data_IF_055639561323
#
_entry.id   IF_055639561323
#
_cell.length_a   1.000
_cell.length_b   1.000
_cell.length_c   1.000
_cell.angle_alpha   90.00
_cell.angle_beta   90.00
_cell.angle_gamma   90.00
#
_symmetry.space_group_name_H-M   'P 1'
#
loop_
_entity.id
_entity.type
_entity.pdbx_description
1 polymer ?
#
# COMPACT_ATOMS: atom_id res chain seq x y z
N UNK A 1 -15.13 20.44 -32.35
CA UNK A 1 -14.14 20.56 -31.22
C UNK A 1 -14.51 19.69 -30.49
N UNK A 2 -14.88 18.35 -29.75
CA UNK A 2 -15.49 17.43 -28.50
C UNK A 2 -15.34 18.21 -27.31
N UNK A 3 -16.36 18.70 -26.21
CA UNK A 3 -16.14 19.77 -25.05
C UNK A 3 -14.54 18.94 -24.20
N UNK A 4 -14.01 19.44 -23.94
CA UNK A 4 -12.86 19.19 -23.31
C UNK A 4 -13.46 18.74 -21.54
N UNK A 5 -13.00 17.53 -21.51
CA UNK A 5 -13.57 16.86 -19.94
C UNK A 5 -11.94 17.40 -19.20
N UNK A 6 -12.20 18.56 -17.86
CA UNK A 6 -11.44 18.77 -17.16
C UNK A 6 -11.47 18.14 -16.22
N UNK A 7 -10.74 16.90 -15.79
CA UNK A 7 -10.50 16.47 -14.74
C UNK A 7 -9.51 17.29 -13.44
N UNK A 8 -10.03 17.50 -12.51
CA UNK A 8 -9.30 18.38 -11.64
C UNK A 8 -8.78 17.60 -10.46
N UNK A 9 -7.50 17.71 -9.55
CA UNK A 9 -7.53 16.89 -8.74
C UNK A 9 -6.93 17.69 -7.17
N UNK A 10 -7.57 17.69 -6.21
CA UNK A 10 -6.91 18.44 -5.04
C UNK A 10 -6.14 17.29 -3.35
N UNK A 11 -4.70 17.13 -3.86
CA UNK A 11 -3.93 16.80 -3.53
C UNK A 11 -3.64 17.02 -1.80
N UNK A 12 -3.18 15.80 -0.85
CA UNK A 12 -3.30 16.20 0.44
C UNK A 12 -1.98 15.75 0.54
N UNK A 13 -0.81 15.86 1.48
CA UNK A 13 -0.02 15.44 2.31
C UNK A 13 -0.55 14.81 3.88
N UNK A 14 -0.36 13.36 3.76
CA UNK A 14 -0.79 12.51 4.67
C UNK A 14 0.20 11.68 4.59
N UNK A 15 1.39 11.32 5.51
CA UNK A 15 2.25 9.97 5.55
C UNK A 15 1.63 9.49 5.63
N UNK A 16 1.90 7.79 5.59
CA UNK A 16 1.51 6.41 5.87
C UNK A 16 0.05 6.46 6.55
N UNK A 17 -0.90 6.62 4.58
CA UNK A 17 -2.63 6.96 4.64
C UNK A 17 -2.88 5.15 5.06
N UNK A 18 -4.15 5.45 6.23
CA UNK A 18 -4.94 4.25 6.44
C UNK A 18 -5.74 4.70 6.15
N UNK A 19 -6.94 3.70 5.56
CA UNK A 19 -8.16 4.47 4.92
C UNK A 19 -9.06 4.04 5.55
N UNK A 20 -10.31 4.72 5.96
CA UNK A 20 -11.83 4.03 6.49
C UNK A 20 -13.08 4.72 5.71
N UNK A 21 -13.95 4.20 5.71
CA UNK A 21 -14.82 4.68 4.90
C UNK A 21 -15.91 4.85 6.23
N UNK A 22 -16.48 5.99 6.65
CA UNK A 22 -17.53 6.55 7.26
C UNK A 22 -18.92 7.20 6.64
N UNK A 23 -19.70 6.55 7.20
CA UNK A 23 -20.87 6.99 5.54
C UNK A 23 -20.58 6.79 4.38
N UNK A 24 -20.89 7.95 3.57
CA UNK A 24 -20.01 8.23 1.85
C UNK A 24 -19.39 8.71 2.00
N UNK A 25 -18.28 9.10 3.44
CA UNK A 25 -16.87 9.61 3.08
C UNK A 25 -15.68 8.77 3.42
N UNK A 26 -14.78 8.82 2.61
CA UNK A 26 -13.07 8.49 2.96
C UNK A 26 -12.27 9.21 3.82
N UNK A 27 -11.79 8.23 4.63
CA UNK A 27 -10.87 9.10 5.44
C UNK A 27 -9.51 8.60 5.42
N UNK A 28 -8.42 9.19 5.71
CA UNK A 28 -6.79 8.56 5.75
C UNK A 28 -6.77 9.29 6.57
N UNK A 29 -5.71 8.96 7.98
CA UNK A 29 -5.10 8.89 9.19
C UNK A 29 -3.78 8.48 8.92
N UNK A 30 -2.79 9.37 8.91
CA UNK A 30 -1.84 9.08 9.37
C UNK A 30 -0.08 9.41 10.67
N UNK A 31 0.60 9.54 9.78
CA UNK A 31 1.54 9.64 10.62
C UNK A 31 1.82 11.34 11.20
N UNK A 32 2.15 11.45 12.34
CA UNK A 32 2.50 13.37 12.47
C UNK A 32 0.98 13.96 12.69
N UNK A 33 -0.10 12.32 13.48
CA UNK A 33 -1.55 12.68 13.57
C UNK A 33 -2.26 13.73 11.90
N UNK A 34 -1.86 13.74 11.29
CA UNK A 34 -2.00 13.85 9.67
C UNK A 34 -3.68 13.45 9.33
N UNK A 35 -4.69 14.04 9.20
CA UNK A 35 -5.70 13.56 8.38
C UNK A 35 -5.95 14.39 7.21
N UNK A 36 -6.93 13.41 6.84
CA UNK A 36 -7.86 13.83 5.25
C UNK A 36 -9.06 13.04 5.07
N UNK A 37 -10.06 13.72 4.72
CA UNK A 37 -10.77 13.60 3.75
C UNK A 37 -11.30 13.59 2.37
N UNK A 38 -12.10 12.29 1.83
CA UNK A 38 -12.64 12.61 0.27
C UNK A 38 -13.70 11.95 0.13
N UNK A 39 -15.02 12.49 -0.63
CA UNK A 39 -16.12 11.35 -1.23
C UNK A 39 -15.55 11.18 -2.45
N UNK A 40 -14.66 11.26 -3.16
CA UNK A 40 -14.66 10.94 -4.66
C UNK A 40 -12.97 10.52 -4.88
N UNK A 41 -12.24 10.16 -3.75
CA UNK A 41 -11.47 9.82 -4.18
C UNK A 41 -9.96 10.33 -4.62
N UNK A 42 -10.27 11.54 -5.26
CA UNK A 42 -9.38 12.65 -6.09
C UNK A 42 -9.34 13.92 -5.40
N UNK A 43 -10.16 14.20 -4.61
CA UNK A 43 -10.30 15.70 -3.84
C UNK A 43 -10.32 14.95 -2.33
N UNK A 44 -9.10 15.71 -2.14
CA UNK A 44 -8.78 15.70 -0.70
C UNK A 44 -9.31 16.89 -0.19
N UNK A 45 -9.68 16.69 1.52
CA UNK A 45 -9.45 17.82 2.38
C UNK A 45 -8.91 17.84 3.72
N UNK A 46 -7.81 18.31 3.91
CA UNK A 46 -6.92 18.56 5.25
C UNK A 46 -7.96 18.33 6.40
N UNK A 47 -8.39 17.81 7.98
CA UNK A 47 -8.77 17.93 8.60
C UNK A 47 -7.98 18.19 10.21
N UNK A 48 -6.72 17.53 9.84
CA UNK A 48 -5.72 17.37 11.12
C UNK A 48 -4.19 17.20 10.14
N UNK A 49 -3.88 18.07 11.60
CA UNK A 49 -2.38 18.40 11.12
C UNK A 49 -1.09 18.78 12.34
N UNK A 50 -0.28 17.45 12.46
CA UNK A 50 0.11 17.84 13.57
C UNK A 50 -0.04 17.09 14.77
N UNK A 51 0.95 16.98 15.49
CA UNK A 51 0.74 16.95 16.82
C UNK A 51 0.67 17.37 17.75
N UNK A 52 -0.13 18.13 18.01
CA UNK A 52 -0.32 19.45 19.20
C UNK A 52 -1.55 19.45 20.03
N UNK A 53 -1.70 20.63 20.76
CA UNK A 53 -2.73 20.91 22.57
C UNK A 53 -4.00 21.01 20.74
N UNK A 54 -4.09 22.13 19.77
CA UNK A 54 -4.81 22.07 19.01
C UNK A 54 -5.82 21.34 18.08
N UNK A 55 -4.68 19.92 17.37
CA UNK A 55 -4.70 19.05 16.57
C UNK A 55 -6.72 18.85 16.93
N UNK A 56 -7.61 18.63 16.29
CA UNK A 56 -9.29 18.55 16.51
C UNK A 56 -9.32 17.06 16.56
N UNK A 57 -8.40 16.30 16.28
CA UNK A 57 -8.54 14.19 16.98
C UNK A 57 -8.62 14.13 18.12
N UNK A 58 -7.74 15.20 19.34
CA UNK A 58 -7.74 14.90 20.55
C UNK A 58 -8.26 16.15 21.46
N UNK A 59 -8.72 16.39 22.35
CA UNK A 59 -8.68 17.31 23.44
C UNK A 59 -7.16 17.40 24.08
N UNK A 60 -6.21 17.76 23.77
CA UNK A 60 -4.88 17.73 23.39
C UNK A 60 -3.78 16.65 23.76
N UNK A 61 -3.88 16.27 22.46
CA UNK A 61 -2.95 14.83 22.22
C UNK A 61 -1.67 14.65 23.01
N UNK A 62 -0.63 16.01 23.32
CA UNK A 62 0.45 15.67 23.75
C UNK A 62 0.27 15.15 25.10
N UNK A 63 -1.17 15.48 26.25
CA UNK A 63 -1.10 15.57 27.47
C UNK A 63 -1.58 13.92 27.30
N UNK A 64 -3.14 13.52 26.59
CA UNK A 64 -3.49 12.51 26.46
C UNK A 64 -2.93 11.65 26.01
N UNK A 65 -1.73 11.42 25.00
CA UNK A 65 -0.82 10.21 25.20
C UNK A 65 0.25 10.79 25.49
N UNK A 66 0.34 10.92 26.95
CA UNK A 66 2.26 11.41 27.25
C UNK A 66 2.55 10.21 27.88
N UNK A 67 2.05 8.87 28.36
CA UNK A 67 2.45 8.06 28.27
C UNK A 67 3.39 7.16 27.18
N UNK A 68 2.80 7.16 25.91
CA UNK A 68 3.38 6.61 24.64
C UNK A 68 4.59 7.68 24.31
N UNK A 69 4.58 9.18 24.39
CA UNK A 69 5.50 9.89 23.65
C UNK A 69 6.67 9.79 24.66
N UNK A 70 6.40 9.41 26.39
CA UNK A 70 7.59 9.59 27.19
C UNK A 70 8.06 8.36 27.21
N UNK A 71 7.54 7.40 26.47
CA UNK A 71 8.27 5.75 26.81
C UNK A 71 9.05 5.84 25.59
N UNK A 72 8.47 6.62 23.85
CA UNK A 72 8.91 6.62 23.24
C UNK A 72 9.85 7.66 22.70
N UNK A 73 10.12 8.62 24.16
CA UNK A 73 10.93 9.81 23.90
C UNK A 73 11.01 10.74 22.71
N UNK A 74 9.69 11.04 22.18
CA UNK A 74 9.52 11.05 20.62
C UNK A 74 8.00 12.29 21.02
N UNK A 75 8.15 13.42 20.14
CA UNK A 75 7.20 14.49 20.22
C UNK A 75 6.07 14.25 19.24
N UNK A 76 6.38 13.14 18.50
CA UNK A 76 5.10 12.67 17.05
C UNK A 76 4.86 11.78 17.74
N UNK A 77 3.86 10.99 16.43
CA UNK A 77 2.78 9.62 16.45
C UNK A 77 3.57 9.09 14.99
N UNK A 78 3.46 7.86 14.84
CA UNK A 78 3.58 7.22 13.59
C UNK A 78 2.27 6.46 13.41
N UNK A 79 2.26 6.48 12.03
CA UNK A 79 1.85 5.52 10.95
C UNK A 79 0.31 4.63 12.22
N UNK A 80 -0.94 5.65 12.44
CA UNK A 80 -2.35 4.71 13.07
C UNK A 80 -2.90 3.99 11.98
N UNK A 81 -3.77 3.32 12.81
CA UNK A 81 -5.67 2.93 11.48
C UNK A 81 -6.18 3.04 13.09
N UNK A 82 -7.81 3.33 12.02
CA UNK A 82 -8.74 3.92 12.78
C UNK A 82 -9.68 2.40 12.08
N UNK A 83 -10.12 1.73 12.90
CA UNK A 83 -11.38 0.21 12.83
C UNK A 83 -12.75 1.16 13.78
N UNK A 84 -13.91 0.76 12.77
CA UNK A 84 -15.18 0.63 13.58
C UNK A 84 -15.41 -0.43 13.81
N UNK A 85 -15.86 -0.27 15.29
CA UNK A 85 -15.90 -1.90 16.16
C UNK A 85 -17.48 -2.22 16.12
N UNK A 86 -18.18 -3.36 16.86
CA UNK A 86 -18.97 -3.41 16.82
C UNK A 86 -20.49 -2.26 17.39
N UNK A 87 -20.03 -1.32 18.67
CA UNK A 87 -20.27 -0.60 19.14
C UNK A 87 -20.92 0.65 18.15
N UNK A 88 -20.16 0.33 17.37
CA UNK A 88 -20.36 1.82 16.02
C UNK A 88 -19.34 2.86 16.45
N UNK A 89 -18.56 2.64 17.54
CA UNK A 89 -17.53 3.93 17.41
C UNK A 89 -15.93 3.17 16.70
N UNK A 90 -15.08 4.38 16.97
CA UNK A 90 -14.06 4.57 15.58
C UNK A 90 -13.32 3.90 17.01
N UNK A 91 -12.26 3.18 16.92
CA UNK A 91 -10.97 2.75 17.27
C UNK A 91 -9.56 2.93 17.18
N UNK A 92 -9.03 4.05 17.38
CA UNK A 92 -7.48 4.74 16.74
C UNK A 92 -6.52 3.87 17.66
N UNK A 93 -5.99 3.00 16.66
CA UNK A 93 -4.58 2.32 17.39
C UNK A 93 -3.57 3.07 16.67
N UNK A 94 -2.63 4.05 18.15
CA UNK A 94 -1.51 4.85 17.44
C UNK A 94 -0.83 4.07 18.11
N UNK A 95 0.70 4.61 17.46
CA UNK A 95 2.05 4.34 17.69
C UNK A 95 2.84 5.44 17.28
N UNK A 96 3.92 5.20 18.89
CA UNK A 96 5.21 6.54 19.06
C UNK A 96 6.41 5.20 18.82
N UNK A 97 7.35 6.08 18.14
CA UNK A 97 8.73 5.45 18.08
C UNK A 97 9.92 6.61 18.28
N UNK A 98 10.90 6.37 18.91
CA UNK A 98 12.01 7.29 19.07
C UNK A 98 12.52 7.94 17.65
N UNK A 99 13.02 6.37 16.71
CA UNK A 99 13.06 6.92 15.08
C UNK A 99 14.99 6.26 15.09
N UNK A 100 15.35 6.73 15.97
CA UNK A 100 16.57 5.56 15.56
C UNK A 100 17.29 4.44 16.64
N UNK A 101 15.72 3.98 17.13
CA UNK A 101 15.83 2.59 17.43
C UNK A 101 14.31 1.88 17.81
N UNK A 102 14.28 0.77 17.93
CA UNK A 102 12.50 0.04 18.13
C UNK A 102 11.95 0.55 19.64
N UNK A 103 12.87 1.67 20.30
CA UNK A 103 12.03 1.97 21.43
C UNK A 103 10.52 2.67 21.04
N UNK A 104 9.52 2.14 21.27
CA UNK A 104 8.10 1.89 20.58
C UNK A 104 7.14 1.18 21.89
N UNK A 105 6.33 2.48 21.46
CA UNK A 105 4.55 2.02 21.90
C UNK A 105 3.46 2.30 21.28
N UNK A 106 3.10 1.00 21.19
CA UNK A 106 1.62 0.92 20.50
C UNK A 106 0.19 1.32 21.95
N UNK A 107 -0.43 1.82 21.55
CA UNK A 107 -1.77 2.03 22.09
C UNK A 107 -3.28 2.40 21.55
N UNK A 108 -4.18 2.75 22.28
CA UNK A 108 -5.77 2.52 21.66
C UNK A 108 -6.07 3.93 22.37
N UNK A 109 -6.98 4.42 21.16
CA UNK A 109 -7.87 5.89 21.83
C UNK A 109 -9.38 5.31 21.02
N UNK A 110 -10.12 6.40 21.56
CA UNK A 110 -11.45 5.55 20.94
C UNK A 110 -12.45 7.03 21.18
N UNK A 111 -13.48 6.80 19.68
CA UNK A 111 -14.26 8.60 19.84
C UNK A 111 -15.47 7.67 19.36
N UNK A 112 -16.71 8.75 19.62
CA UNK A 112 -18.07 8.20 19.14
C UNK A 112 -17.87 8.85 17.20
N UNK A 113 -17.08 9.75 16.65
CA UNK A 113 -17.10 10.43 15.47
C UNK A 113 -15.74 9.77 15.01
N UNK A 114 -15.44 9.69 13.85
CA UNK A 114 -14.67 9.28 12.84
C UNK A 114 -13.38 10.19 13.34
N UNK A 115 -13.86 11.26 13.02
CA UNK A 115 -12.99 12.88 13.17
C UNK A 115 -12.88 13.18 14.49
N UNK A 116 -12.99 12.09 15.47
CA UNK A 116 -12.93 12.44 16.61
C UNK A 116 -13.83 13.40 17.88
N UNK A 117 -13.34 14.19 19.07
CA UNK A 117 -12.18 13.87 19.22
C UNK A 117 -12.22 12.39 20.20
N UNK A 118 -10.91 11.38 20.03
CA UNK A 118 -10.19 10.16 20.41
C UNK A 118 -10.49 10.44 22.26
N UNK A 119 -10.58 9.41 22.66
CA UNK A 119 -10.31 9.25 24.08
C UNK A 119 -9.70 8.38 24.50
N UNK A 120 -8.10 8.43 24.59
CA UNK A 120 -6.88 7.17 25.21
C UNK A 120 -7.76 6.70 26.06
N UNK A 121 -7.45 5.31 25.81
CA UNK A 121 -7.94 3.56 26.69
C UNK A 121 -6.80 3.28 27.48
N UNK A 122 -5.45 2.81 26.96
CA UNK A 122 -4.51 3.06 27.32
C UNK A 122 -3.62 2.16 26.09
N UNK A 123 -2.16 2.39 27.00
CA UNK A 123 -0.98 1.36 25.74
C UNK A 123 -1.61 -0.02 25.73
N UNK A 124 -0.96 -0.92 24.39
CA UNK A 124 -1.42 -2.51 24.34
C UNK A 124 0.15 -2.81 24.19
N UNK A 125 1.22 -2.33 23.70
CA UNK A 125 2.40 -2.77 23.52
C UNK A 125 3.71 -2.36 23.28
N UNK A 126 4.47 -2.36 23.84
CA UNK A 126 6.13 -1.70 24.33
C UNK A 126 7.09 -2.68 23.21
N UNK A 127 7.77 -1.73 22.70
CA UNK A 127 9.20 -2.60 22.52
C UNK A 127 10.49 -1.74 22.44
N UNK A 128 11.68 -2.38 22.81
CA UNK A 128 12.68 -1.81 22.65
C UNK A 128 13.26 -1.40 24.94
N UNK A 129 12.91 -2.62 25.25
CA UNK A 129 13.16 -2.50 26.70
C UNK A 129 14.18 -3.31 27.00
N UNK A 130 15.55 -2.80 26.64
CA UNK A 130 17.05 -3.16 26.66
C UNK A 130 17.13 -4.06 28.13
N UNK A 131 17.35 -5.21 27.87
CA UNK A 131 17.56 -6.41 28.80
C UNK A 131 16.43 -5.94 30.03
N UNK A 132 15.64 -6.05 29.42
CA UNK A 132 13.94 -6.06 30.45
C UNK A 132 13.14 -7.44 29.44
N UNK A 133 12.70 -8.03 30.17
CA UNK A 133 11.48 -8.92 30.08
C UNK A 133 10.37 -8.35 29.15
N UNK A 134 9.87 -8.83 27.50
CA UNK A 134 9.41 -8.09 26.64
C UNK A 134 7.89 -8.89 27.07
N UNK A 135 7.00 -8.41 26.39
CA UNK A 135 4.98 -8.94 26.18
C UNK A 135 5.50 -10.53 25.91
N UNK A 136 6.32 -11.04 25.31
CA UNK A 136 6.45 -13.05 25.56
C UNK A 136 6.83 -13.30 26.37
N UNK A 137 7.68 -12.50 27.79
CA UNK A 137 8.50 -13.00 28.97
C UNK A 137 9.87 -13.43 28.87
N UNK A 138 10.65 -12.92 27.35
CA UNK A 138 11.80 -13.11 27.29
C UNK A 138 12.50 -11.89 26.93
N UNK A 139 13.76 -11.52 26.98
CA UNK A 139 14.48 -10.43 27.04
C UNK A 139 14.15 -9.76 25.51
N UNK A 140 14.10 -8.55 25.89
CA UNK A 140 13.68 -7.68 24.29
C UNK A 140 14.92 -7.89 23.37
N UNK A 141 14.74 -8.43 22.25
CA UNK A 141 15.75 -8.64 21.05
C UNK A 141 15.29 -8.10 19.74
N UNK A 142 15.48 -7.28 19.03
CA UNK A 142 14.88 -6.51 18.25
C UNK A 142 15.45 -7.55 16.67
N UNK A 143 16.00 -8.15 17.08
CA UNK A 143 16.06 -9.27 15.68
C UNK A 143 14.95 -10.07 15.22
N UNK A 144 14.44 -10.19 16.23
CA UNK A 144 13.49 -11.77 16.37
C UNK A 144 11.97 -10.94 17.24
N UNK A 145 12.20 -9.56 17.84
CA UNK A 145 10.51 -9.24 18.19
C UNK A 145 10.79 -8.07 17.45
N UNK A 146 9.30 -7.71 17.03
CA UNK A 146 8.74 -6.60 16.30
C UNK A 146 9.08 -5.14 16.84
N UNK A 147 9.40 -3.83 16.26
CA UNK A 147 9.05 -2.65 16.52
C UNK A 147 7.27 -2.65 16.34
N UNK A 148 6.96 -2.11 17.80
CA UNK A 148 5.56 -2.03 17.90
C UNK A 148 5.08 -0.73 17.65
N UNK A 149 4.98 -0.62 16.11
CA UNK A 149 4.44 0.17 14.89
C UNK A 149 3.67 -0.13 14.20
N UNK A 150 3.41 0.62 13.08
CA UNK A 150 2.23 0.36 12.06
C UNK A 150 1.25 -0.58 11.90
N UNK A 151 0.07 -0.66 13.45
CA UNK A 151 -1.18 -1.54 13.28
C UNK A 151 -2.06 -1.44 11.97
N UNK A 152 -2.56 -2.52 11.57
CA UNK A 152 -3.63 -2.46 10.82
C UNK A 152 -4.64 -3.24 11.27
N UNK A 153 -6.11 -2.76 11.79
CA UNK A 153 -7.18 -3.95 12.67
C UNK A 153 -8.00 -3.88 11.60
N UNK A 154 -7.87 -5.04 11.41
CA UNK A 154 -9.55 -5.64 10.32
C UNK A 154 -9.94 -7.00 10.52
N UNK A 155 -11.43 -7.27 10.10
CA UNK A 155 -12.52 -8.85 10.70
C UNK A 155 -11.79 -9.26 9.67
N UNK A 156 -11.59 -10.76 9.94
CA UNK A 156 -11.68 -11.66 8.65
C UNK A 156 -13.14 -12.18 8.51
N UNK A 157 -13.22 -13.28 7.42
CA UNK A 157 -14.51 -13.35 7.04
C UNK A 157 -15.40 -14.07 8.02
N UNK A 158 -14.86 -14.37 8.75
CA UNK A 158 -15.57 -15.30 10.12
C UNK A 158 -16.13 -14.26 10.82
N UNK A 159 -15.62 -12.86 10.97
CA UNK A 159 -15.84 -12.02 11.86
C UNK A 159 -14.90 -11.66 13.24
N UNK A 160 -13.97 -12.81 13.16
CA UNK A 160 -13.22 -12.27 13.66
C UNK A 160 -11.87 -10.98 13.63
N UNK A 161 -11.66 -10.13 15.22
CA UNK A 161 -10.94 -9.27 14.95
C UNK A 161 -9.46 -9.65 15.00
N UNK A 162 -8.38 -8.84 13.88
CA UNK A 162 -7.30 -9.08 13.84
C UNK A 162 -6.52 -7.71 13.92
N UNK A 163 -5.13 -8.07 14.39
CA UNK A 163 -4.08 -6.42 14.03
C UNK A 163 -3.01 -7.48 13.93
N UNK A 164 -2.54 -6.48 12.80
CA UNK A 164 -1.31 -7.10 11.79
C UNK A 164 -0.38 -5.65 12.30
N UNK A 165 1.02 -5.63 12.32
CA UNK A 165 1.73 -4.46 12.67
C UNK A 165 3.28 -5.31 12.36
N UNK A 166 4.28 -4.23 12.80
CA UNK A 166 4.95 -4.15 12.96
C UNK A 166 6.25 -2.92 12.02
N UNK A 167 7.34 -3.23 12.02
CA UNK A 167 8.63 -2.28 11.22
C UNK A 167 9.86 -2.79 11.67
N UNK A 168 10.45 -3.21 10.38
CA UNK A 168 11.94 -3.87 10.64
C UNK A 168 12.10 -4.78 11.80
N UNK A 169 12.99 -4.08 12.59
CA UNK A 169 13.50 -5.31 13.58
C UNK A 169 13.05 -6.89 13.19
N UNK A 170 12.14 -7.54 14.17
CA UNK A 170 11.81 -8.79 13.95
C UNK A 170 10.80 -9.42 12.88
N UNK A 171 10.91 -8.51 12.80
CA UNK A 171 9.46 -8.61 11.42
C UNK A 171 7.99 -8.11 11.53
N UNK A 172 6.99 -8.91 10.81
CA UNK A 172 5.90 -7.89 10.92
C UNK A 172 4.95 -9.34 11.61
N UNK A 173 4.00 -8.99 12.82
CA UNK A 173 3.52 -9.78 13.30
C UNK A 173 1.59 -9.60 13.27
N UNK A 174 1.44 -11.33 14.04
CA UNK A 174 -0.20 -10.72 13.74
C UNK A 174 -0.97 -10.88 15.39
N UNK A 175 -1.78 -10.60 15.64
CA UNK A 175 -2.65 -11.38 16.81
C UNK A 175 -4.71 -10.97 16.85
N UNK A 176 -4.44 -11.80 17.74
CA UNK A 176 -6.33 -11.63 17.71
C UNK A 176 -6.73 -11.03 18.68
N UNK A 177 -7.26 -9.77 18.45
CA UNK A 177 -8.15 -9.17 18.86
C UNK A 177 -9.67 -9.37 19.47
N UNK A 178 -10.20 -8.54 20.74
CA UNK A 178 -11.17 -8.64 21.29
C UNK A 178 -12.31 -7.67 20.27
N UNK A 179 -13.24 -8.35 19.82
CA UNK A 179 -14.20 -6.94 18.92
C UNK A 179 -15.17 -6.29 19.81
N UNK A 180 -15.32 -6.71 21.34
CA UNK A 180 -16.22 -5.86 22.21
C UNK A 180 -15.22 -5.09 22.62
N UNK A 181 -14.04 -5.06 23.01
CA UNK A 181 -13.07 -4.12 23.39
C UNK A 181 -11.52 -3.63 23.08
N UNK A 182 -11.49 -3.77 21.55
CA UNK A 182 -10.72 -3.42 20.76
C UNK A 182 -8.96 -4.21 21.30
N UNK A 183 -9.22 -4.97 22.05
CA UNK A 183 -7.82 -5.48 22.85
C UNK A 183 -7.18 -6.56 22.51
N UNK A 184 -6.16 -6.87 22.50
CA UNK A 184 -5.76 -7.47 22.04
C UNK A 184 -6.06 -9.03 23.09
N UNK A 185 -6.35 -10.05 22.34
CA UNK A 185 -6.71 -11.38 23.62
C UNK A 185 -5.56 -11.68 24.27
N UNK A 186 -5.62 -12.49 25.51
CA UNK A 186 -4.28 -12.46 26.59
C UNK A 186 -3.34 -13.83 26.14
N UNK A 187 -2.33 -13.60 26.27
CA UNK A 187 -1.32 -14.33 26.44
C UNK A 187 -0.85 -15.01 25.32
N UNK A 188 -1.02 -13.90 24.25
CA UNK A 188 -0.02 -14.18 22.79
C UNK A 188 1.50 -13.60 22.58
N UNK A 189 1.78 -12.77 23.83
CA UNK A 189 3.02 -12.23 23.54
C UNK A 189 2.67 -10.80 22.87
N UNK A 190 3.64 -10.94 21.24
CA UNK A 190 3.83 -10.22 20.50
C UNK A 190 2.87 -10.94 19.27
N UNK A 191 2.19 -12.50 19.35
CA UNK A 191 0.96 -12.87 18.07
C UNK A 191 2.12 -13.56 17.79
N UNK A 192 1.87 -13.95 16.26
CA UNK A 192 2.24 -15.24 15.31
C UNK A 192 3.47 -14.11 14.52
N UNK A 193 4.42 -13.89 14.29
CA UNK A 193 5.28 -13.74 12.88
C UNK A 193 5.16 -14.47 12.16
N UNK A 194 4.85 -13.00 10.70
CA UNK A 194 4.72 -13.66 9.14
C UNK A 194 5.40 -13.05 8.20
N UNK A 195 6.40 -12.37 8.65
CA UNK A 195 7.23 -11.84 7.39
C UNK A 195 8.76 -10.72 7.80
N UNK A 196 9.99 -11.04 8.05
CA UNK A 196 11.03 -10.09 8.15
C UNK A 196 11.90 -10.65 9.68
N UNK A 197 12.64 -10.04 9.76
CA UNK A 197 13.71 -10.62 10.92
C UNK A 197 14.81 -9.59 10.62
N UNK A 198 15.34 -10.16 11.44
CA UNK A 198 16.96 -9.51 11.37
C UNK A 198 17.09 -7.78 11.03
N UNK A 199 16.54 -7.30 11.22
CA UNK A 199 16.66 -5.72 11.10
C UNK A 199 15.69 -5.59 9.21
N UNK A 200 15.33 -7.03 8.25
CA UNK A 200 15.16 -6.44 7.40
C UNK A 200 14.01 -5.45 7.04
N UNK A 201 14.46 -4.72 6.46
CA UNK A 201 13.67 -3.16 5.87
C UNK A 201 12.20 -3.55 5.34
N UNK A 202 11.37 -3.53 6.32
CA UNK A 202 9.66 -4.59 5.50
C UNK A 202 9.19 -3.51 7.20
N UNK A 203 8.35 -3.02 6.44
CA UNK A 203 7.22 -2.37 7.36
C UNK A 203 5.97 -2.08 6.89
N UNK A 204 5.10 -1.40 7.74
CA UNK A 204 3.39 -0.48 6.61
C UNK A 204 3.05 -1.88 6.15
N UNK A 205 2.52 -2.91 6.81
CA UNK A 205 1.62 -4.56 7.28
C UNK A 205 0.17 -3.37 6.55
N UNK A 206 -0.36 -4.48 5.74
CA UNK A 206 -1.61 -4.37 6.11
C UNK A 206 -2.66 -5.22 5.01
N UNK A 207 -3.68 -5.63 5.85
CA UNK A 207 -4.22 -6.83 5.74
C UNK A 207 -5.85 -6.50 5.05
N UNK A 208 -6.23 -7.02 3.30
CA UNK A 208 -7.46 -6.59 2.79
C UNK A 208 -7.89 -8.52 2.45
N UNK A 209 -9.02 -8.52 3.17
CA UNK A 209 -10.23 -9.55 1.96
C UNK A 209 -10.45 -9.68 1.06
N UNK A 210 -10.18 -10.36 0.01
CA UNK A 210 -10.83 -9.89 -1.93
C UNK A 210 -11.82 -10.87 -1.80
N UNK A 211 -13.40 -10.92 -1.58
CA UNK A 211 -14.40 -12.02 -2.42
C UNK A 211 -14.54 -12.34 -3.61
N UNK A 212 -13.48 -11.52 -4.37
CA UNK A 212 -13.15 -12.22 -5.59
C UNK A 212 -12.24 -13.39 -5.85
N UNK A 213 -11.46 -13.63 -5.09
CA UNK A 213 -10.40 -14.28 -4.99
C UNK A 213 -10.21 -15.38 -4.23
N UNK A 214 -10.83 -14.72 -2.85
CA UNK A 214 -11.29 -15.73 -1.56
C UNK A 214 -9.64 -15.68 -0.77
N UNK A 215 -9.13 -14.97 -0.95
CA UNK A 215 -7.62 -14.26 -0.34
C UNK A 215 -7.63 -13.63 0.52
N UNK A 216 -6.92 -13.55 2.03
CA UNK A 216 -6.41 -12.56 2.15
C UNK A 216 -4.68 -12.00 1.53
N UNK A 217 -4.49 -10.51 1.63
CA UNK A 217 -3.50 -9.96 1.07
C UNK A 217 -2.88 -9.40 1.88
N UNK A 218 -1.40 -9.51 2.44
CA UNK A 218 -0.90 -9.06 2.90
C UNK A 218 -0.09 -8.24 2.29
N UNK A 219 -0.26 -6.77 2.26
CA UNK A 219 0.24 -5.80 1.43
C UNK A 219 1.73 -5.27 2.67
N UNK A 220 2.68 -4.84 2.28
CA UNK A 220 3.98 -4.24 2.94
C UNK A 220 4.70 -3.57 2.17
N UNK A 221 5.51 -2.45 2.60
CA UNK A 221 6.93 -1.62 1.87
C UNK A 221 8.13 -2.12 2.28
N UNK A 222 8.80 -2.54 1.43
CA UNK A 222 10.24 -2.46 0.93
C UNK A 222 10.70 -1.77 1.04
N UNK A 223 12.04 -1.58 1.87
CA UNK A 223 12.96 -0.24 1.80
C UNK A 223 12.92 0.77 2.86
N UNK A 224 13.62 1.53 2.15
CA UNK A 224 13.21 2.81 2.87
C UNK A 224 13.04 3.39 1.93
N UNK A 225 11.41 4.40 2.93
CA UNK A 225 11.06 5.56 3.13
C UNK A 225 11.00 6.42 1.77
N UNK A 226 12.52 7.70 2.32
CA UNK A 226 13.16 7.99 1.84
C UNK A 226 13.41 8.40 0.13
N UNK A 227 13.55 9.47 -0.45
CA UNK A 227 13.76 9.87 -1.57
C UNK A 227 15.11 8.43 -2.13
N UNK A 228 15.98 8.36 -1.75
CA UNK A 228 17.22 7.53 -1.99
C UNK A 228 16.83 6.29 -1.14
N UNK A 229 15.44 5.32 -0.75
CA UNK A 229 15.41 4.60 0.22
C UNK A 229 14.81 2.97 -0.80
N UNK A 230 14.28 3.28 -1.72
CA UNK A 230 14.05 2.40 -2.84
C UNK A 230 12.81 1.81 -2.16
N UNK A 231 11.87 2.45 -1.83
CA UNK A 231 10.61 2.13 -0.69
C UNK A 231 9.71 1.52 -2.19
N UNK A 232 9.29 0.53 -1.74
CA UNK A 232 8.10 -0.18 -3.04
C UNK A 232 7.52 -1.01 -2.22
N UNK A 233 5.96 -0.97 -2.87
CA UNK A 233 4.90 -1.79 -2.55
C UNK A 233 5.08 -3.19 -2.53
N UNK A 234 4.78 -4.06 -1.92
CA UNK A 234 4.61 -5.68 -2.26
C UNK A 234 3.64 -6.24 -1.90
N UNK A 235 3.00 -7.34 -1.89
CA UNK A 235 2.08 -8.40 -1.75
C UNK A 235 2.44 -9.70 -1.75
N UNK A 236 1.83 -10.22 -0.77
CA UNK A 236 1.53 -11.90 -0.69
C UNK A 236 0.10 -12.34 -0.04
N UNK A 237 -0.46 -13.38 -0.33
CA UNK A 237 -1.44 -13.89 0.27
C UNK A 237 -1.66 -15.00 0.77
N UNK A 238 -2.85 -15.30 1.64
CA UNK A 238 -3.22 -16.64 2.41
C UNK A 238 -4.58 -16.88 2.49
N UNK A 239 -5.08 -18.21 2.62
CA UNK A 239 -6.61 -18.42 2.52
C UNK A 239 -7.15 -18.30 4.14
N UNK A 240 -6.18 -18.01 4.65
CA UNK A 240 -6.37 -17.57 5.98
C UNK A 240 -5.73 -16.11 7.07
N UNK A 241 -6.44 -15.59 7.16
CA UNK A 241 -6.08 -13.85 8.00
C UNK A 241 -4.64 -14.36 8.98
N UNK A 242 -4.21 -15.26 9.54
CA UNK A 242 -2.84 -15.24 10.09
C UNK A 242 -1.75 -16.20 9.06
N UNK A 243 -1.81 -16.64 8.17
CA UNK A 243 -1.56 -16.88 7.33
C UNK A 243 -1.49 -18.48 7.33
N UNK A 244 -0.60 -19.40 6.41
CA UNK A 244 0.92 -19.00 6.23
C UNK A 244 0.90 -18.38 4.94
N UNK A 245 1.17 -16.83 4.80
CA UNK A 245 1.29 -15.87 3.52
C UNK A 245 2.54 -16.46 2.55
N UNK A 246 2.40 -16.35 1.51
CA UNK A 246 2.91 -17.26 -0.13
C UNK A 246 2.93 -15.90 -0.97
N UNK A 247 4.20 -16.08 -1.56
CA UNK A 247 4.08 -15.39 -3.09
C UNK A 247 4.28 -16.20 -3.84
N UNK A 248 3.62 -15.64 -5.07
CA UNK A 248 3.42 -16.06 -6.82
C UNK A 248 4.29 -17.55 -6.38
N UNK A 249 5.62 -17.06 -6.01
CA UNK A 249 6.54 -18.36 -6.72
C UNK A 249 6.53 -19.83 -5.48
N UNK A 250 5.44 -19.36 -4.20
CA UNK A 250 5.52 -20.28 -3.77
C UNK A 250 6.14 -20.48 -2.52
N UNK A 251 6.71 -18.98 -1.89
CA UNK A 251 7.84 -18.98 -0.63
C UNK A 251 6.83 -18.60 0.18
N UNK A 252 6.90 -19.30 1.59
CA UNK A 252 6.46 -18.63 2.60
C UNK A 252 7.39 -17.74 3.40
N UNK A 253 6.25 -16.51 3.58
CA UNK A 253 6.74 -15.25 3.82
C UNK A 253 7.75 -15.03 5.07
N UNK A 254 7.22 -16.09 5.88
CA UNK A 254 7.53 -16.11 7.21
C UNK A 254 8.80 -16.48 7.42
N UNK A 255 9.80 -16.85 6.57
CA UNK A 255 11.11 -17.53 6.00
C UNK A 255 11.91 -16.42 5.69
N UNK A 256 11.50 -15.17 5.32
CA UNK A 256 11.79 -14.26 4.48
C UNK A 256 12.43 -13.10 5.32
N UNK A 257 14.29 -13.03 5.38
CA UNK A 257 14.37 -11.95 6.77
C UNK A 257 15.70 -11.56 5.95
N UNK A 258 16.20 -10.63 6.47
CA UNK A 258 17.44 -10.26 6.20
C UNK A 258 18.47 -11.27 6.63
N UNK A 259 19.97 -11.63 6.30
CA UNK A 259 21.12 -12.62 6.56
C UNK A 259 21.37 -11.86 7.51
N UNK A 260 21.71 -12.38 9.12
CA UNK A 260 22.13 -11.64 10.19
C UNK A 260 23.67 -11.64 10.10
N UNK A 261 24.10 -12.57 9.15
CA UNK A 261 25.61 -12.36 8.84
C UNK A 261 26.34 -11.64 7.69
N UNK A 262 25.13 -10.54 7.02
CA UNK A 262 25.77 -9.37 6.67
C UNK A 262 24.85 -8.26 6.89
N UNK A 263 25.64 -7.33 6.44
CA UNK A 263 24.84 -6.08 7.25
C UNK A 263 23.57 -5.60 7.30
N UNK A 264 23.51 -4.52 8.50
CA UNK A 264 22.32 -4.42 8.65
C UNK A 264 21.69 -3.64 7.93
N UNK A 265 19.99 -4.14 7.41
CA UNK A 265 19.29 -3.90 6.11
C UNK A 265 19.71 -4.20 5.13
N UNK A 266 20.16 -6.02 5.11
CA UNK A 266 20.35 -6.35 4.00
C UNK A 266 19.07 -6.83 3.24
N UNK A 267 19.25 -5.75 2.06
CA UNK A 267 18.06 -5.81 1.07
C UNK A 267 18.20 -7.14 -0.10
N UNK A 268 19.28 -7.70 -0.29
CA UNK A 268 19.75 -8.39 -1.34
C UNK A 268 19.04 -10.09 -1.15
N UNK A 269 18.78 -9.96 0.24
CA UNK A 269 17.99 -11.58 0.80
C UNK A 269 16.36 -11.34 0.87
N UNK A 270 15.85 -10.30 0.94
CA UNK A 270 14.07 -10.15 0.88
C UNK A 270 14.35 -9.40 -0.56
N UNK A 271 14.90 -8.82 -1.38
CA UNK A 271 14.25 -8.36 -2.67
C UNK A 271 14.11 -9.72 -3.74
N UNK A 272 14.15 -10.77 -3.75
CA UNK A 272 13.44 -11.63 -4.70
C UNK A 272 12.22 -11.90 -4.27
N UNK A 273 11.47 -11.94 -2.97
CA UNK A 273 10.35 -12.21 -2.53
C UNK A 273 9.22 -11.51 -2.78
N UNK A 274 8.03 -12.03 -2.54
CA UNK A 274 6.91 -11.08 -2.36
C UNK A 274 6.25 -10.28 -3.75
N UNK A 275 4.99 -10.14 -4.32
CA UNK A 275 4.71 -9.67 -5.89
C UNK A 275 5.00 -7.93 -5.51
N UNK A 276 5.95 -7.70 -6.02
CA UNK A 276 6.56 -6.09 -6.36
C UNK A 276 5.43 -5.26 -7.12
N UNK A 277 4.42 -5.00 -6.55
CA UNK A 277 3.27 -3.73 -7.54
C UNK A 277 3.82 -2.95 -7.90
N UNK A 278 4.87 -2.09 -7.30
CA UNK A 278 5.20 -0.44 -7.54
C UNK A 278 6.22 -0.29 -6.72
N UNK A 279 6.86 0.50 -7.37
CA UNK A 279 8.12 1.33 -7.14
C UNK A 279 8.26 2.69 -7.88
N UNK A 280 9.56 2.77 -7.63
CA UNK A 280 10.29 4.11 -8.22
C UNK A 280 10.32 3.88 -10.39
N UNK A 281 9.60 5.13 -10.52
CA UNK A 281 8.77 4.87 -11.94
C UNK A 281 8.87 6.07 -12.78
N UNK A 282 8.86 6.69 -13.90
CA UNK A 282 8.44 7.50 -14.51
C UNK A 282 8.06 7.39 -16.23
N UNK A 283 7.19 8.01 -16.48
CA UNK A 283 6.43 7.55 -17.87
C UNK A 283 7.14 8.86 -18.78
N UNK A 284 8.43 8.39 -19.65
CA UNK A 284 9.08 9.66 -19.98
C UNK A 284 7.81 9.95 -21.26
N UNK A 285 8.12 11.43 -21.56
CA UNK A 285 7.51 12.16 -22.08
C UNK A 285 7.53 11.68 -23.64
N UNK A 286 6.76 10.74 -24.72
CA UNK A 286 7.30 10.98 -26.15
C UNK A 286 7.37 11.82 -26.97
N UNK A 287 7.84 12.05 -28.69
CA UNK A 287 7.52 13.27 -29.20
C UNK A 287 6.62 13.88 -29.02
N UNK A 288 6.65 14.93 -29.09
CA UNK A 288 5.13 15.96 -29.40
C UNK A 288 4.44 15.67 -28.00
N UNK A 289 4.29 15.06 -27.17
CA UNK A 289 3.61 14.86 -25.36
C UNK A 289 4.52 16.56 -24.84
N UNK A 290 3.71 16.94 -24.08
CA UNK A 290 3.93 18.09 -23.36
C UNK A 290 3.15 17.82 -22.11
N UNK A 291 3.89 18.62 -20.63
CA UNK A 291 3.90 18.60 -19.41
C UNK A 291 4.77 17.99 -18.85
N UNK A 292 4.46 17.49 -17.21
CA UNK A 292 5.50 16.89 -16.22
C UNK A 292 5.24 15.59 -16.90
N UNK A 293 6.35 14.58 -16.97
CA UNK A 293 6.46 13.44 -16.89
C UNK A 293 5.83 12.88 -15.67
N UNK A 294 4.63 11.74 -15.80
CA UNK A 294 4.47 10.99 -14.56
C UNK A 294 5.19 10.11 -14.04
N UNK A 295 5.21 10.23 -12.60
CA UNK A 295 5.57 9.10 -11.76
C UNK A 295 6.30 9.64 -10.28
N UNK A 296 6.58 8.38 -9.77
CA UNK A 296 6.57 8.18 -8.62
C UNK A 296 8.08 8.04 -7.62
N UNK A 297 8.22 8.24 -6.76
CA UNK A 297 9.74 7.97 -5.96
C UNK A 297 9.23 7.58 -4.94
N UNK A 298 10.30 6.33 -4.23
CA UNK A 298 9.33 5.62 -2.85
C UNK A 298 8.01 5.35 -2.49
N UNK A 299 7.17 4.98 -3.25
CA UNK A 299 5.74 4.97 -3.13
C UNK A 299 5.36 3.90 -2.31
N UNK A 300 4.67 4.07 -0.97
CA UNK A 300 4.87 3.18 -0.07
C UNK A 300 3.76 3.48 1.25
N UNK A 301 4.14 2.37 2.25
CA UNK A 301 2.83 2.42 3.32
C UNK A 301 2.03 2.66 3.01
N UNK A 302 1.05 1.72 2.55
CA UNK A 302 -0.68 1.93 1.95
C UNK A 302 -1.37 0.93 2.53
N UNK A 303 -3.06 1.47 2.39
CA UNK A 303 -3.89 0.52 2.76
C UNK A 303 -4.43 0.22 1.66
N UNK A 304 -5.47 -0.40 1.77
CA UNK A 304 -6.21 -0.47 0.85
C UNK A 304 -8.21 -0.91 1.19
N UNK A 305 -8.67 -0.64 -0.07
CA UNK A 305 -9.96 -0.22 -0.08
C UNK A 305 -10.68 -1.38 -0.77
N UNK A 306 -11.78 -2.34 -0.54
CA UNK A 306 -12.19 -3.22 -1.27
C UNK A 306 -13.83 -2.46 -1.13
N UNK A 307 -14.39 -1.69 -2.38
CA UNK A 307 -15.73 -1.11 -2.44
C UNK A 307 -16.79 -2.35 -2.48
N UNK A 308 -17.71 -2.45 -2.04
CA UNK A 308 -18.28 -3.95 -2.30
C UNK A 308 -19.67 -3.23 -2.98
N UNK A 309 -20.37 -2.12 -2.97
CA UNK A 309 -21.07 -1.75 -4.04
C UNK A 309 -20.94 -1.19 -5.19
N UNK A 310 -19.56 -0.68 -5.48
CA UNK A 310 -18.51 -0.66 -6.74
C UNK A 310 -18.26 -2.16 -7.44
N UNK A 311 -18.08 -3.09 -6.42
CA UNK A 311 -16.76 -4.24 -6.79
C UNK A 311 -15.57 -3.88 -7.24
N UNK A 312 -14.99 -2.74 -6.48
CA UNK A 312 -13.48 -1.92 -7.01
C UNK A 312 -12.83 -2.30 -5.85
N UNK A 313 -12.00 -2.50 -6.15
CA UNK A 313 -10.40 -2.18 -5.05
C UNK A 313 -9.78 -1.08 -5.25
N UNK A 314 -9.30 -0.52 -4.38
CA UNK A 314 -8.60 0.80 -3.96
C UNK A 314 -7.17 0.36 -3.16
N UNK A 315 -5.83 1.10 -4.08
CA UNK A 315 -4.51 1.29 -3.05
C UNK A 315 -4.46 3.04 -2.70
N UNK A 316 -4.53 2.60 -1.69
CA UNK A 316 -4.14 4.17 -0.84
C UNK A 316 -2.86 4.45 -0.24
N UNK A 317 -2.07 5.32 -0.67
CA UNK A 317 -0.53 5.20 -0.33
C UNK A 317 -0.26 6.56 -0.48
N UNK A 318 1.15 6.94 0.34
CA UNK A 318 1.94 8.10 0.12
C UNK A 318 2.80 7.80 -1.17
N UNK A 319 3.01 8.67 -2.11
CA UNK A 319 4.59 8.73 -2.59
C UNK A 319 4.78 10.31 -2.66
N UNK A 320 6.64 9.97 -2.64
CA UNK A 320 7.47 11.35 -3.20
C UNK A 320 7.41 11.66 -4.94
N UNK A 321 8.02 12.30 -5.21
CA UNK A 321 8.30 12.85 -6.77
C UNK A 321 9.74 12.79 -7.31
N UNK A 322 9.84 12.88 -8.58
CA UNK A 322 11.04 12.94 -9.18
C UNK A 322 11.07 14.27 -9.29
N UNK A 323 12.74 14.32 -9.00
CA UNK A 323 13.10 15.57 -8.77
C UNK A 323 12.10 16.80 -7.29
N UNK A 324 11.84 16.21 -6.45
CA UNK A 324 10.97 17.02 -5.90
C UNK A 324 11.83 16.86 -4.15
N UNK A 325 12.59 16.14 -4.00
CA UNK A 325 13.06 15.70 -2.81
C UNK A 325 12.32 14.85 -1.43
N UNK A 326 11.92 15.27 -0.73
CA UNK A 326 11.16 14.49 -0.09
C UNK A 326 9.76 14.93 0.20
N UNK A 327 9.36 15.68 -0.69
CA UNK A 327 7.70 16.33 -0.37
C UNK A 327 6.89 15.12 -0.98
N UNK A 328 6.07 14.66 -0.71
CA UNK A 328 4.61 13.73 -0.73
C UNK A 328 3.43 13.99 -0.36
N UNK A 329 2.64 13.57 -1.33
CA UNK A 329 1.68 13.57 -1.04
C UNK A 329 0.61 12.05 -1.55
N UNK A 330 -0.71 12.09 -1.11
CA UNK A 330 -1.33 10.74 -1.04
C UNK A 330 -2.16 10.31 -2.59
N UNK A 331 -1.71 9.54 -2.71
CA UNK A 331 -2.47 8.65 -4.16
C UNK A 331 -3.14 7.59 -4.18
N UNK A 332 -4.35 7.61 -4.75
CA UNK A 332 -4.92 6.54 -4.82
C UNK A 332 -4.94 5.78 -6.41
N UNK A 333 -4.76 4.52 -6.18
CA UNK A 333 -5.24 3.76 -7.55
C UNK A 333 -5.77 2.52 -7.52
N UNK A 334 -6.71 2.59 -8.72
CA UNK A 334 -7.67 1.16 -8.76
C UNK A 334 -6.77 -0.28 -8.62
N UNK A 335 -7.30 -0.87 -7.95
CA UNK A 335 -6.77 -2.60 -7.90
C UNK A 335 -7.76 -3.29 -9.00
N UNK A 336 -7.37 -4.30 -9.48
CA UNK A 336 -7.94 -5.62 -10.21
C UNK A 336 -7.41 -6.97 -9.60
N UNK A 337 -8.25 -7.72 -9.35
CA UNK A 337 -7.64 -9.27 -9.53
C UNK A 337 -7.59 -10.33 -11.23
N UNK A 338 -6.42 -10.42 -10.76
CA UNK A 338 -5.99 -11.00 -12.24
C UNK A 338 -6.33 -12.40 -12.39
N UNK A 339 -6.43 -12.99 -13.60
CA UNK A 339 -6.53 -14.47 -14.18
C UNK A 339 -5.80 -15.46 -13.09
N UNK A 340 -4.68 -15.20 -11.92
CA UNK A 340 -3.39 -15.97 -11.33
C UNK A 340 -4.54 -15.81 -9.88
N UNK A 341 -5.85 -14.73 -9.77
CA UNK A 341 -5.80 -13.77 -8.17
C UNK A 341 -4.90 -13.58 -7.11
N UNK A 342 -4.26 -12.71 -8.44
CA UNK A 342 -3.02 -11.47 -7.63
C UNK A 342 -3.76 -10.17 -7.55
N UNK A 343 -3.78 -9.00 -7.37
CA UNK A 343 -3.81 -7.99 -7.59
C UNK A 343 -3.24 -7.38 -8.07
N UNK A 344 -3.27 -6.83 -8.92
CA UNK A 344 -3.29 -5.66 -10.00
C UNK A 344 -3.20 -4.35 -10.14
N UNK A 345 -2.64 -3.56 -10.56
CA UNK A 345 -2.68 -2.41 -9.69
C UNK A 345 -2.47 -1.19 -10.97
N UNK A 346 -3.34 -0.49 -11.35
CA UNK A 346 -3.69 0.86 -12.55
C UNK A 346 -2.59 1.13 -12.59
N UNK A 347 -2.03 1.87 -13.60
CA UNK A 347 -1.01 1.84 -14.26
C UNK A 347 -1.08 4.51 -13.70
N UNK A 348 -2.36 4.48 -13.52
CA UNK A 348 -2.61 5.73 -13.14
C UNK A 348 -3.32 6.12 -12.20
N UNK A 349 -3.34 7.06 -11.09
CA UNK A 349 -4.29 7.43 -10.32
C UNK A 349 -5.40 7.42 -10.91
N UNK A 350 -6.34 7.42 -9.89
CA UNK A 350 -7.82 6.67 -10.12
C UNK A 350 -8.70 8.19 -10.37
N UNK A 351 -9.36 7.66 -11.88
CA UNK A 351 -10.61 9.02 -12.21
C UNK A 351 -11.44 7.29 -13.03
N UNK A 352 -12.35 8.26 -12.45
CA UNK A 352 -13.84 6.86 -12.77
C UNK A 352 -14.16 7.76 -14.43
N UNK A 353 -14.37 6.93 -14.89
CA UNK A 353 -15.10 6.69 -16.89
C UNK A 353 -16.23 7.08 -16.76
N UNK A 354 -17.19 7.58 -15.53
CA UNK A 354 -18.19 8.66 -15.50
C UNK A 354 -18.21 10.58 -15.29
N UNK A 355 -15.98 10.53 -15.33
CA UNK A 355 -15.98 11.62 -15.65
C UNK A 355 -15.49 12.15 -16.97
N UNK A 356 -15.72 10.73 -18.30
CA UNK A 356 -15.98 11.60 -19.55
C UNK A 356 -16.89 12.13 -19.57
N UNK A 357 -16.87 13.00 -21.13
CA UNK A 357 -17.72 13.79 -21.57
C UNK A 357 -18.60 12.69 -22.15
N UNK A 358 -18.29 11.95 -22.97
CA UNK A 358 -18.89 11.07 -23.99
C UNK A 358 -18.85 9.63 -22.42
N UNK A 359 -20.14 8.49 -22.24
CA UNK A 359 -19.96 7.30 -21.77
C UNK A 359 -18.89 6.27 -22.49
N UNK A 360 -17.83 6.41 -22.04
CA UNK A 360 -16.52 5.52 -22.55
C UNK A 360 -17.52 3.65 -21.80
N UNK A 361 -16.88 2.86 -22.48
CA UNK A 361 -17.27 1.39 -21.63
C UNK A 361 -15.88 1.27 -21.19
N UNK A 362 -15.88 0.33 -20.21
CA UNK A 362 -15.26 -0.26 -19.45
C UNK A 362 -14.60 -1.38 -20.15
N UNK A 363 -15.12 -1.98 -21.18
CA UNK A 363 -14.72 -3.46 -21.76
C UNK A 363 -13.43 -2.55 -22.85
N UNK A 364 -12.38 -3.23 -22.84
CA UNK A 364 -11.43 -3.12 -23.79
C UNK A 364 -11.11 -4.14 -24.54
N UNK A 365 -11.67 -3.82 -25.88
CA UNK A 365 -11.72 -4.80 -26.98
C UNK A 365 -10.03 -4.94 -27.67
N UNK A 366 -9.94 -6.49 -28.16
CA UNK A 366 -8.34 -6.44 -28.66
C UNK A 366 -8.00 -5.60 -29.61
N UNK A 367 -9.26 -5.07 -30.50
CA UNK A 367 -9.14 -3.78 -31.43
C UNK A 367 -8.44 -2.65 -30.63
N UNK A 368 -8.92 -2.62 -29.71
CA UNK A 368 -8.53 -0.99 -28.44
C UNK A 368 -7.20 -1.35 -28.03
N UNK A 369 -6.81 -2.80 -27.55
CA UNK A 369 -5.35 -3.20 -27.05
C UNK A 369 -4.57 -3.12 -27.83
N UNK A 370 -4.42 -3.43 -29.29
CA UNK A 370 -3.78 -3.22 -29.95
C UNK A 370 -3.10 -2.13 -30.29
N UNK A 371 -1.64 -1.69 -29.94
CA UNK A 371 -1.34 0.07 -30.32
C UNK A 371 0.49 -0.03 -29.37
N UNK A 372 0.47 1.24 -29.85
CA UNK A 372 2.22 1.36 -29.18
C UNK A 372 1.79 1.67 -27.69
N UNK A 373 2.74 1.44 -26.60
CA UNK A 373 2.57 1.62 -25.32
C UNK A 373 4.01 1.97 -24.63
N UNK A 374 3.91 3.12 -23.98
CA UNK A 374 5.30 2.94 -22.80
C UNK A 374 4.73 2.42 -21.56
N UNK A 375 5.91 1.73 -21.75
CA UNK A 375 5.65 0.26 -20.23
C UNK A 375 6.93 0.53 -19.49
N UNK A 376 6.29 0.43 -18.30
CA UNK A 376 7.28 0.59 -16.87
C UNK A 376 7.30 -1.15 -16.71
N UNK A 377 8.68 -1.76 -16.38
CA UNK A 377 8.81 -2.80 -15.96
C UNK A 377 8.90 -2.55 -14.31
N UNK A 378 8.84 -2.69 -13.47
CA UNK A 378 8.82 -2.39 -11.64
C UNK A 378 10.18 -3.46 -11.06
N UNK A 379 10.31 -4.61 -11.96
CA UNK A 379 11.20 -5.77 -11.42
C UNK A 379 11.12 -6.09 -10.13
N UNK A 380 12.00 -6.63 -9.76
CA UNK A 380 11.93 -7.45 -7.97
C UNK A 380 12.94 -6.73 -7.18
N UNK A 381 13.63 -5.76 -7.72
CA UNK A 381 15.14 -5.04 -6.57
C UNK A 381 13.99 -3.93 -5.67
N UNK A 382 15.13 -3.96 -4.82
CA UNK A 382 14.82 -3.06 -3.92
C UNK A 382 15.93 -1.83 -4.15
N UNK A 383 15.40 -0.55 -5.02
CA UNK A 383 16.71 0.60 -5.24
C UNK A 383 16.03 1.71 -5.55
N UNK A 384 16.55 2.72 -5.74
CA UNK A 384 16.00 4.01 -5.64
C UNK A 384 16.26 4.60 -7.50
N UNK A 385 16.53 3.75 -8.58
CA UNK A 385 16.58 4.03 -9.54
C UNK A 385 15.19 4.30 -10.42
N UNK A 386 14.95 5.24 -10.67
CA UNK A 386 13.72 5.70 -11.15
C UNK A 386 13.66 4.73 -12.92
N UNK A 387 12.62 4.01 -12.77
CA UNK A 387 12.88 3.17 -13.72
C UNK A 387 11.47 4.22 -14.77
N UNK A 388 12.64 4.00 -16.15
CA UNK A 388 11.65 5.15 -17.12
C UNK A 388 11.03 4.15 -18.23
N UNK A 389 9.95 4.31 -18.34
CA UNK A 389 9.34 3.74 -19.56
C UNK A 389 9.61 3.73 -20.95
N UNK A 390 9.54 2.55 -21.72
CA UNK A 390 10.44 2.03 -22.68
C UNK A 390 9.04 1.63 -24.07
N UNK A 391 9.27 1.63 -24.93
CA UNK A 391 8.64 1.29 -25.59
C UNK A 391 8.18 0.05 -26.31
N UNK A 392 6.87 -0.05 -26.69
CA UNK A 392 6.12 -1.89 -26.73
C UNK A 392 5.24 -1.53 -27.16
N UNK A 393 5.07 -2.82 -28.88
CA UNK A 393 4.09 -2.62 -29.09
C UNK A 393 3.24 -4.30 -28.89
N UNK A 394 2.05 -4.11 -29.30
CA UNK A 394 0.93 -4.70 -28.74
C UNK A 394 0.26 -5.09 -29.91
N UNK A 395 1.21 -5.84 -31.72
CA UNK A 395 0.38 -6.38 -32.59
C UNK A 395 -1.01 -6.68 -32.51
N UNK A 396 -1.91 -6.20 -33.51
CA UNK A 396 -3.49 -6.78 -33.31
C UNK A 396 -3.28 -8.46 -34.10
N UNK A 397 -2.34 -8.85 -34.52
CA UNK A 397 -1.80 -10.60 -34.57
C UNK A 397 -1.48 -10.88 -33.53
N UNK A 398 -0.90 -10.30 -32.12
CA UNK A 398 -0.86 -11.25 -31.09
C UNK A 398 0.86 -10.77 -30.83
N UNK A 399 1.53 -10.90 -32.11
CA UNK A 399 3.17 -10.57 -31.46
C UNK A 399 2.90 -9.01 -30.85
N UNK A 400 4.40 -9.25 -29.96
CA UNK A 400 4.88 -8.55 -28.68
C UNK A 400 6.47 -7.90 -29.44
N UNK A 401 6.52 -6.64 -29.82
CA UNK A 401 7.78 -5.96 -30.11
C UNK A 401 8.13 -5.01 -29.12
N UNK A 402 9.80 -4.59 -29.40
CA UNK A 402 10.45 -3.45 -29.12
C UNK A 402 11.50 -4.00 -27.81
N UNK A 403 10.76 -2.95 -26.42
CA UNK A 403 11.50 -3.27 -24.90
C UNK A 403 10.99 -4.59 -25.02
N UNK A 404 10.19 -5.47 -25.07
CA UNK A 404 9.86 -6.98 -24.43
C UNK A 404 9.25 -7.03 -26.30
N UNK A 405 9.77 -8.93 -26.29
CA UNK A 405 9.51 -9.33 -27.73
C UNK A 405 8.71 -10.74 -26.90
N UNK A 406 7.52 -11.04 -27.50
CA UNK A 406 6.68 -12.08 -27.19
C UNK A 406 5.59 -12.29 -27.97
N UNK A 407 4.58 -12.94 -27.13
CA UNK A 407 3.54 -12.94 -28.03
C UNK A 407 2.29 -12.25 -26.33
N UNK A 408 0.94 -11.49 -26.97
CA UNK A 408 -0.35 -11.09 -26.48
C UNK A 408 -1.13 -11.76 -26.51
N UNK A 409 -2.16 -11.89 -25.76
CA UNK A 409 -3.73 -12.42 -26.26
C UNK A 409 -4.31 -11.52 -25.18
N UNK A 410 -5.52 -10.91 -26.09
CA UNK A 410 -7.12 -11.08 -24.64
C UNK A 410 -7.44 -12.03 -24.53
N UNK A 411 -7.86 -12.08 -23.02
CA UNK A 411 -8.57 -13.38 -22.44
C UNK A 411 -9.68 -13.64 -22.25
N UNK A 412 -10.97 -12.24 -22.96
CA UNK A 412 -12.30 -12.07 -22.68
C UNK A 412 -12.39 -11.36 -21.04
N UNK A 413 -13.18 -10.46 -21.14
CA UNK A 413 -13.41 -9.43 -19.94
C UNK A 413 -12.42 -8.97 -19.31
N UNK A 414 -11.86 -7.94 -20.01
CA UNK A 414 -10.70 -7.05 -19.87
C UNK A 414 -9.26 -8.01 -19.55
N UNK A 415 -9.27 -9.23 -19.41
CA UNK A 415 -8.24 -9.77 -19.24
C UNK A 415 -7.16 -10.13 -20.30
N UNK A 416 -5.59 -9.87 -19.82
CA UNK A 416 -4.63 -10.10 -21.10
C UNK A 416 -3.61 -10.75 -20.04
N UNK A 417 -2.92 -11.80 -21.72
CA UNK A 417 -1.73 -12.53 -20.98
C UNK A 417 -0.49 -11.60 -21.92
N UNK A 418 0.72 -11.65 -21.47
CA UNK A 418 1.70 -11.25 -22.36
C UNK A 418 2.96 -12.72 -22.11
N UNK A 419 3.22 -13.09 -22.97
CA UNK A 419 4.48 -13.75 -22.98
C UNK A 419 5.61 -13.67 -23.63
N UNK A 420 6.85 -13.61 -23.05
CA UNK A 420 8.37 -13.00 -23.34
C UNK A 420 8.76 -14.27 -24.18
N UNK A 421 9.87 -13.71 -25.00
CA UNK A 421 10.68 -14.74 -25.64
C UNK A 421 11.09 -15.58 -25.06
N UNK A 422 11.74 -15.07 -23.36
CA UNK A 422 12.42 -15.67 -22.71
C UNK A 422 11.96 -16.43 -22.11
N UNK A 423 10.66 -16.47 -21.64
CA UNK A 423 9.35 -17.69 -21.39
C UNK A 423 8.40 -17.12 -20.05
N UNK A 424 8.83 -15.87 -19.72
CA UNK A 424 7.80 -15.41 -18.82
C UNK A 424 6.48 -14.85 -19.24
N UNK A 425 5.88 -15.38 -18.15
CA UNK A 425 4.78 -15.28 -18.44
C UNK A 425 4.21 -14.29 -17.56
N UNK A 426 2.95 -13.35 -18.23
CA UNK A 426 2.17 -12.11 -17.26
C UNK A 426 0.75 -12.18 -17.46
N UNK A 427 0.62 -12.37 -16.41
CA UNK A 427 -1.37 -12.19 -16.46
C UNK A 427 -1.85 -10.52 -15.21
N UNK A 428 -3.12 -10.00 -16.13
CA UNK A 428 -2.96 -9.39 -15.94
C UNK A 428 -4.57 -8.97 -16.37
N UNK A 429 -4.96 -7.52 -16.48
CA UNK A 429 -5.86 -6.71 -17.20
C UNK A 429 -5.66 -5.37 -18.06
N UNK A 430 -6.35 -5.51 -18.90
CA UNK A 430 -6.20 -4.07 -19.61
C UNK A 430 -7.61 -3.42 -18.71
N UNK A 431 -7.62 -1.91 -19.07
CA UNK A 431 -8.16 -1.10 -18.65
C UNK A 431 -8.21 0.26 -19.48
N UNK A 432 -9.34 1.45 -19.26
CA UNK A 432 -9.43 2.72 -19.46
C UNK A 432 -8.47 3.96 -18.06
N UNK A 433 -8.04 4.36 -18.62
CA UNK A 433 -7.37 5.32 -17.39
C UNK A 433 -7.24 6.70 -17.86
N UNK A 434 -7.07 7.84 -16.97
CA UNK A 434 -6.99 9.07 -16.82
C UNK A 434 -5.29 9.33 -17.24
N UNK A 435 -5.35 9.74 -18.46
CA UNK A 435 -3.99 10.44 -18.60
C UNK A 435 -3.70 11.82 -18.28
N UNK A 436 -3.09 12.47 -17.30
CA UNK A 436 -3.18 14.20 -17.16
C UNK A 436 -2.30 14.73 -18.40
N UNK A 437 -1.45 14.17 -18.92
CA UNK A 437 -0.92 14.79 -19.95
C UNK A 437 -1.22 14.85 -21.04
N UNK A 438 -2.20 13.58 -21.20
CA UNK A 438 -3.43 13.54 -22.55
C UNK A 438 -4.27 14.53 -22.63
N UNK A 439 -4.70 14.74 -21.40
CA UNK A 439 -6.33 15.06 -20.68
C UNK A 439 -7.18 14.29 -21.39
N UNK A 440 -7.48 12.89 -21.63
CA UNK A 440 -8.11 11.84 -22.13
C UNK A 440 -7.85 10.29 -21.21
N UNK A 441 -8.85 9.87 -21.47
CA UNK A 441 -8.91 8.28 -20.97
C UNK A 441 -8.08 7.50 -22.42
N UNK A 442 -6.96 6.95 -21.64
CA UNK A 442 -6.34 5.76 -22.81
C UNK A 442 -6.52 4.61 -22.05
N UNK A 443 -6.05 3.54 -23.29
CA UNK A 443 -6.30 1.90 -22.95
C UNK A 443 -4.73 2.00 -22.10
N UNK A 444 -4.60 1.37 -21.19
CA UNK A 444 -3.71 0.84 -20.47
C UNK A 444 -4.25 -0.66 -19.90
N UNK A 445 -2.48 -1.64 -19.42
CA UNK A 445 -2.57 -2.39 -19.18
C UNK A 445 -1.90 -2.75 -17.93
N UNK A 446 -1.82 -3.63 -17.02
CA UNK A 446 -1.35 -3.64 -15.37
C UNK A 446 -1.12 -5.24 -15.67
N UNK A 447 0.17 -6.17 -15.22
CA UNK A 447 0.21 -7.73 -15.90
C UNK A 447 1.33 -7.86 -14.61
N UNK A 448 1.11 -9.22 -14.06
CA UNK A 448 2.29 -10.09 -12.87
C UNK A 448 2.54 -10.99 -13.45
N UNK A 449 4.03 -11.22 -13.47
CA UNK A 449 4.69 -12.41 -13.52
C UNK A 449 4.85 -13.32 -12.39
N UNK A 450 4.43 -14.77 -12.32
CA UNK A 450 4.69 -15.61 -11.19
C UNK A 450 5.77 -15.13 -10.13
N UNK A 451 6.90 -14.76 -10.82
CA UNK A 451 8.12 -14.24 -9.85
C UNK A 451 7.75 -12.86 -9.60
N UNK A 452 6.66 -11.84 -9.98
CA UNK A 452 6.81 -11.09 -8.61
C UNK A 452 7.30 -9.79 -9.64
N UNK A 453 7.13 -10.06 -10.84
CA UNK A 453 7.33 -8.79 -11.84
C UNK A 453 6.05 -8.24 -11.97
N UNK A 454 5.98 -6.84 -11.99
CA UNK A 454 5.00 -6.21 -12.90
C UNK A 454 5.41 -5.35 -13.45
N UNK A 455 4.65 -5.06 -14.41
CA UNK A 455 4.46 -4.31 -15.87
C UNK A 455 3.82 -3.14 -15.94
N UNK A 456 3.25 -1.84 -16.44
CA UNK A 456 2.46 -1.50 -16.50
C UNK A 456 2.41 -0.74 -18.22
N UNK A 457 1.43 -0.92 -18.83
CA UNK A 457 1.43 0.11 -20.23
C UNK A 457 0.04 0.70 -20.29
N UNK A 458 0.78 2.06 -20.93
CA UNK A 458 0.05 3.20 -21.18
C UNK A 458 -0.01 3.48 -22.96
N UNK A 459 -1.08 3.38 -23.43
CA UNK A 459 -0.98 3.34 -24.85
C UNK A 459 -0.37 4.97 -25.49
N UNK A 460 0.18 5.19 -26.50
CA UNK A 460 0.86 6.08 -26.80
C UNK A 460 -0.42 6.57 -28.24
N UNK A 461 -0.58 7.69 -28.52
CA UNK A 461 -1.32 8.42 -29.81
C UNK A 461 -2.64 7.56 -29.84
N UNK A 462 -3.24 8.61 -29.00
CA UNK A 462 -5.03 8.44 -29.55
C UNK A 462 -5.03 9.40 -30.65
#
# INVERSE_FOLDING_TARGET
MQPSTTVAFTGVSVHDPSVIKAAETYYVFGSHLEAARSTDWMNWTRIADGVNAGNPLFNNVTAALSEALAWAQADTLWAPDVARLDDGKFYMYYCACKGDSPRSALGLAVADKVDGPYVNKQLLLKSGMWGEASPDGTVYDATKHPNVVDPNVFRDNGGKLWMVYGSYSGGIFIMEMDPATGLQKPAQGYGRHLMGGNHARIEGAYILYSPDSKYYYLFVSFGGLDANGGYNIRVSRSLNPDGPYVDGAGTDMATVKANPALPLFDDASIAPHGQKLMGNHQYVLASGETGTALGYVSPGHNSAYYDAAAGKYFLVFHARFPGQGEAHEVRVHEMFINADGWPVVAPFRYVPLSKNAITLSADVSAADAAGIYKVINHGEDISAVIKQSQVVTLAAGGAVSGAIAGNWSHLGGNKVSIASTDGTAYNGVLSRQWNTNGNAFEVTFTVQSKAGVSLWGARMGN
#
